data_IF_273516454678
#
_entry.id   IF_273516454678
#
_cell.length_a   1.000
_cell.length_b   1.000
_cell.length_c   1.000
_cell.angle_alpha   90.00
_cell.angle_beta   90.00
_cell.angle_gamma   90.00
#
_symmetry.space_group_name_H-M   'P 1'
#
loop_
_entity.id
_entity.type
_entity.pdbx_description
1 polymer ?
#
# COMPACT_ATOMS: atom_id res chain seq x y z
N UNK A 1 -37.88 -3.44 -1.00
CA UNK A 1 -36.72 -3.94 -0.45
C UNK A 1 -36.67 -5.24 -1.35
N UNK A 2 -36.21 -5.84 -2.23
CA UNK A 2 -36.12 -7.10 -2.92
C UNK A 2 -35.52 -8.16 -1.67
N UNK A 3 -35.46 -8.97 -1.58
CA UNK A 3 -34.76 -10.15 -0.99
C UNK A 3 -33.01 -10.19 -1.84
N UNK A 4 -33.15 -9.85 -3.01
CA UNK A 4 -32.04 -9.66 -3.89
C UNK A 4 -31.09 -9.05 -3.70
N UNK A 5 -32.17 -7.44 -3.29
CA UNK A 5 -30.70 -6.71 -2.67
C UNK A 5 -30.49 -6.68 -1.41
N UNK A 6 -31.39 -7.48 -0.29
CA UNK A 6 -30.90 -8.10 1.17
C UNK A 6 -29.40 -8.84 0.65
N UNK A 7 -29.78 -9.87 -0.04
CA UNK A 7 -28.17 -10.96 -0.35
C UNK A 7 -27.39 -10.19 -0.99
N UNK A 8 -27.30 -8.57 -2.16
CA UNK A 8 -26.36 -8.44 -2.34
C UNK A 8 -25.30 -7.58 -1.31
N UNK A 9 -26.46 -6.87 -0.47
CA UNK A 9 -26.00 -5.97 0.22
C UNK A 9 -25.01 -7.10 2.00
N UNK A 10 -25.37 -8.14 1.94
CA UNK A 10 -25.08 -9.02 3.24
C UNK A 10 -23.49 -9.89 2.25
N UNK A 11 -23.67 -10.18 0.97
CA UNK A 11 -22.70 -10.45 0.40
C UNK A 11 -21.56 -9.25 0.21
N UNK A 12 -21.50 -8.24 0.46
CA UNK A 12 -20.95 -7.23 0.22
C UNK A 12 -20.27 -6.57 1.61
N UNK A 13 -21.17 -6.78 2.39
CA UNK A 13 -20.35 -6.91 3.89
C UNK A 13 -19.29 -7.17 4.58
N UNK A 14 -19.78 -8.89 3.99
CA UNK A 14 -19.41 -10.62 4.44
C UNK A 14 -17.68 -10.16 3.71
N UNK A 15 -17.60 -9.50 2.32
CA UNK A 15 -16.32 -9.40 1.52
C UNK A 15 -15.49 -8.09 2.39
N UNK A 16 -16.46 -7.32 2.77
CA UNK A 16 -16.02 -5.74 3.82
C UNK A 16 -15.00 -6.53 5.12
N UNK A 17 -15.99 -7.35 5.77
CA UNK A 17 -15.64 -7.95 7.05
C UNK A 17 -14.49 -8.93 6.72
N UNK A 18 -14.30 -9.96 5.52
CA UNK A 18 -12.91 -10.65 5.28
C UNK A 18 -11.49 -10.04 4.94
N UNK A 19 -11.83 -8.79 4.00
CA UNK A 19 -10.91 -8.15 3.57
C UNK A 19 -10.29 -6.91 5.04
N UNK A 20 -11.35 -6.78 5.83
CA UNK A 20 -10.93 -5.73 7.11
C UNK A 20 -10.07 -6.74 8.05
N UNK A 21 -10.50 -8.03 8.22
CA UNK A 21 -9.88 -9.11 8.93
C UNK A 21 -8.47 -9.47 8.22
N UNK A 22 -7.84 -9.19 7.10
CA UNK A 22 -7.13 -9.89 6.28
C UNK A 22 -6.20 -8.70 6.79
N UNK A 23 -6.75 -7.74 6.46
CA UNK A 23 -6.01 -6.18 6.51
C UNK A 23 -5.40 -6.14 8.06
N UNK A 24 -6.19 -6.40 8.62
CA UNK A 24 -5.67 -6.15 9.99
C UNK A 24 -4.75 -7.72 10.49
N UNK A 25 -4.91 -8.65 10.04
CA UNK A 25 -3.83 -10.10 10.40
C UNK A 25 -2.50 -9.26 9.63
N UNK A 26 -2.75 -8.99 8.42
CA UNK A 26 -1.33 -8.38 7.57
C UNK A 26 -0.70 -7.43 8.44
N UNK A 27 -1.37 -6.41 8.42
CA UNK A 27 -0.59 -5.30 9.66
C UNK A 27 -0.28 -5.63 10.60
N UNK A 28 -1.15 -6.88 11.68
CA UNK A 28 -0.62 -7.14 13.41
C UNK A 28 1.03 -8.02 12.70
N UNK A 29 1.27 -8.96 11.46
CA UNK A 29 2.32 -10.09 11.07
C UNK A 29 3.59 -8.81 10.80
N UNK A 30 3.04 -7.38 10.64
CA UNK A 30 4.05 -6.12 10.04
C UNK A 30 4.89 -5.63 11.67
N UNK A 31 3.83 -5.42 11.98
CA UNK A 31 4.34 -4.65 13.25
C UNK A 31 5.03 -5.71 13.98
N UNK A 32 4.43 -7.03 14.33
CA UNK A 32 5.54 -8.20 15.26
C UNK A 32 6.77 -8.23 14.44
N UNK A 33 6.63 -7.99 13.36
CA UNK A 33 8.07 -8.45 12.77
C UNK A 33 9.12 -6.86 13.28
N UNK A 34 8.58 -5.99 12.97
CA UNK A 34 9.16 -4.39 13.56
C UNK A 34 9.51 -4.50 15.15
N UNK A 35 8.92 -5.32 16.15
CA UNK A 35 9.02 -5.42 17.26
C UNK A 35 10.70 -6.29 17.60
N UNK A 36 10.90 -7.49 16.22
CA UNK A 36 11.85 -8.27 16.45
C UNK A 36 13.20 -7.47 15.77
N UNK A 37 12.98 -6.72 15.25
CA UNK A 37 14.44 -6.10 14.81
C UNK A 37 14.98 -6.18 13.81
N UNK A 38 14.25 -8.03 12.88
CA UNK A 38 14.51 -8.97 12.15
C UNK A 38 14.33 -8.46 10.90
N UNK A 39 15.59 -8.47 9.84
CA UNK A 39 15.50 -8.65 8.67
C UNK A 39 14.47 -9.14 7.61
N UNK A 40 13.95 -8.37 7.03
CA UNK A 40 12.75 -8.70 6.15
C UNK A 40 13.19 -10.00 5.24
N UNK A 41 12.66 -11.40 5.36
CA UNK A 41 12.49 -12.25 4.68
C UNK A 41 11.10 -12.00 3.70
N UNK A 42 11.16 -11.66 2.63
CA UNK A 42 10.32 -11.86 1.74
C UNK A 42 9.15 -13.01 1.62
N UNK A 43 7.68 -13.09 1.86
CA UNK A 43 6.96 -14.65 1.63
C UNK A 43 6.83 -14.99 0.53
N UNK A 44 6.25 -13.89 -0.33
CA UNK A 44 5.88 -14.16 -1.69
C UNK A 44 7.19 -13.47 -2.84
N UNK A 45 7.20 -12.26 -2.92
CA UNK A 45 7.98 -11.21 -3.48
C UNK A 45 9.54 -12.60 -3.95
N UNK A 46 9.83 -12.73 -4.96
CA UNK A 46 10.81 -13.02 -4.85
C UNK A 46 12.43 -12.41 -4.00
N UNK A 47 13.53 -13.52 -3.79
CA UNK A 47 14.33 -12.63 -2.70
C UNK A 47 15.32 -11.37 -3.54
N UNK A 48 15.18 -11.73 -4.91
CA UNK A 48 16.29 -11.06 -5.75
C UNK A 48 15.71 -9.70 -5.68
N UNK A 49 14.00 -9.52 -5.37
CA UNK A 49 13.56 -8.25 -5.88
C UNK A 49 12.81 -7.39 -4.88
N UNK A 50 13.40 -7.95 -3.39
CA UNK A 50 13.01 -7.16 -2.36
C UNK A 50 13.54 -5.76 -1.94
N UNK A 51 14.64 -5.58 -2.04
CA UNK A 51 15.63 -4.50 -2.13
C UNK A 51 14.55 -3.27 -3.39
N UNK A 52 14.25 -3.80 -4.62
CA UNK A 52 13.55 -3.14 -5.24
C UNK A 52 12.70 -2.91 -4.71
N UNK A 53 11.02 -3.98 -4.42
CA UNK A 53 10.40 -3.59 -3.36
C UNK A 53 10.09 -2.45 -2.72
N UNK A 54 11.38 -2.90 -2.30
CA UNK A 54 11.47 -1.53 -0.63
C UNK A 54 11.81 0.15 -1.44
N UNK A 55 12.48 0.04 -2.27
CA UNK A 55 12.97 1.30 -3.28
C UNK A 55 11.36 1.83 -3.75
N UNK A 56 10.83 1.14 -4.05
CA UNK A 56 9.43 1.19 -4.85
C UNK A 56 8.28 2.01 -4.18
N UNK A 57 8.06 1.55 -2.80
CA UNK A 57 7.67 2.24 -1.77
C UNK A 57 8.20 3.01 -1.64
N UNK A 58 8.98 3.30 -0.80
CA UNK A 58 9.62 4.80 -1.07
C UNK A 58 9.74 5.73 -1.71
N UNK A 59 9.69 5.15 -3.46
CA UNK A 59 9.39 6.01 -4.50
C UNK A 59 7.86 7.33 -4.09
N UNK A 60 6.93 5.73 -4.05
CA UNK A 60 5.72 6.23 -3.70
C UNK A 60 5.23 7.49 -2.53
N UNK A 61 6.23 6.59 -1.50
CA UNK A 61 5.78 7.74 -0.23
C UNK A 61 7.33 7.75 0.85
N UNK A 62 8.01 8.49 0.21
CA UNK A 62 9.11 9.29 0.67
C UNK A 62 9.13 9.34 1.83
N UNK A 63 9.85 9.66 2.63
CA UNK A 63 10.18 10.52 4.11
C UNK A 63 10.36 12.18 3.86
N UNK A 64 9.44 12.73 4.30
CA UNK A 64 9.65 14.16 3.87
C UNK A 64 9.75 14.82 5.37
N UNK A 65 8.86 15.92 6.22
CA UNK A 65 8.84 16.01 7.38
C UNK A 65 8.03 15.20 8.36
N UNK A 66 7.53 14.07 7.36
CA UNK A 66 6.56 12.99 8.26
C UNK A 66 7.54 11.49 7.66
N UNK A 67 7.36 10.61 8.35
CA UNK A 67 8.06 9.21 8.14
C UNK A 67 7.09 8.94 6.49
N UNK A 68 7.66 8.39 5.74
CA UNK A 68 7.64 7.88 4.53
C UNK A 68 7.21 6.20 4.93
N UNK A 69 6.96 5.92 3.61
CA UNK A 69 6.86 3.99 3.71
C UNK A 69 7.56 3.24 3.96
N UNK A 70 9.06 3.47 3.87
CA UNK A 70 10.35 2.60 4.18
C UNK A 70 10.27 2.79 5.64
N UNK A 71 10.02 3.32 6.20
CA UNK A 71 10.30 3.77 7.90
C UNK A 71 9.13 3.27 8.03
N UNK A 72 7.88 3.02 8.01
CA UNK A 72 6.60 2.15 8.08
C UNK A 72 6.77 0.66 7.56
N UNK A 73 7.71 0.15 7.14
CA UNK A 73 7.86 -0.90 6.78
C UNK A 73 6.79 -2.04 5.54
N UNK A 74 6.40 -0.43 5.14
CA UNK A 74 5.02 -1.00 4.12
C UNK A 74 5.20 -2.49 3.35
N UNK A 75 6.94 -2.54 2.40
CA UNK A 75 7.43 -3.51 1.84
C UNK A 75 6.75 -4.83 2.88
N UNK A 76 6.79 -5.08 3.77
CA UNK A 76 6.06 -6.18 4.24
C UNK A 76 4.71 -6.32 4.33
N UNK A 77 4.27 -5.28 4.42
CA UNK A 77 2.22 -5.57 4.10
C UNK A 77 2.36 -5.73 2.71
N UNK A 78 3.02 -4.92 1.88
CA UNK A 78 2.60 -5.32 0.01
C UNK A 78 2.95 -6.74 -0.19
N UNK A 79 3.94 -7.59 0.15
CA UNK A 79 4.46 -8.86 0.16
C UNK A 79 3.01 -9.90 0.80
N UNK A 80 2.77 -9.59 1.88
CA UNK A 80 1.76 -10.41 2.61
C UNK A 80 0.25 -10.28 1.94
N UNK A 81 -0.35 -9.26 1.80
CA UNK A 81 -1.33 -8.35 0.86
C UNK A 81 -1.09 -9.02 -0.42
N UNK A 82 -0.49 -8.81 -1.24
CA UNK A 82 -0.21 -10.15 -2.79
C UNK A 82 -0.17 -11.34 -2.41
N UNK A 83 0.45 -12.16 -1.38
CA UNK A 83 -0.20 -13.67 -1.19
C UNK A 83 -1.19 -13.81 -0.78
N UNK A 84 -2.04 -13.31 -0.01
CA UNK A 84 -3.21 -13.90 0.30
C UNK A 84 -4.29 -13.14 0.22
N UNK A 85 -4.17 -11.75 -0.42
CA UNK A 85 -5.40 -11.43 -0.70
C UNK A 85 -5.55 -11.02 -2.47
N UNK A 86 -4.57 -11.41 -3.03
CA UNK A 86 -4.68 -10.64 -4.71
C UNK A 86 -4.96 -12.85 -5.51
N UNK A 87 -5.60 -12.47 -6.33
CA UNK A 87 -5.90 -14.15 -7.08
C UNK A 87 -4.54 -13.88 -7.87
N UNK A 88 -4.36 -15.37 -8.72
CA UNK A 88 -3.41 -15.09 -9.56
C UNK A 88 -3.12 -14.59 -10.69
N UNK A 89 -4.41 -14.13 -11.02
CA UNK A 89 -4.26 -13.36 -12.63
C UNK A 89 -3.55 -12.06 -11.84
N UNK A 90 -4.29 -11.51 -10.72
CA UNK A 90 -3.15 -10.31 -10.43
C UNK A 90 -2.05 -10.18 -9.85
N UNK A 91 -1.91 -11.35 -9.40
CA UNK A 91 -0.26 -11.94 -8.99
C UNK A 91 0.83 -11.92 -9.90
N UNK A 92 0.36 -12.59 -11.23
CA UNK A 92 0.89 -12.80 -12.24
C UNK A 92 1.40 -10.81 -13.17
N UNK A 93 0.00 -10.09 -12.90
CA UNK A 93 0.41 -8.87 -13.39
C UNK A 93 1.16 -8.24 -12.84
N UNK A 94 1.19 -8.08 -11.42
CA UNK A 94 1.50 -7.54 -10.29
C UNK A 94 3.72 -7.70 -10.88
N UNK A 95 3.50 -8.99 -10.90
CA UNK A 95 5.12 -10.13 -11.15
C UNK A 95 5.51 -9.59 -12.70
N UNK A 96 4.77 -9.48 -13.70
CA UNK A 96 4.81 -9.34 -14.96
C UNK A 96 5.35 -7.84 -15.11
N UNK A 97 4.88 -6.75 -14.15
CA UNK A 97 5.37 -5.12 -14.35
C UNK A 97 6.12 -4.55 -13.56
N UNK A 98 6.31 -5.67 -12.78
CA UNK A 98 7.67 -5.53 -11.54
C UNK A 98 8.74 -6.09 -11.96
N UNK A 99 9.15 -6.92 -13.19
CA UNK A 99 9.98 -7.24 -13.93
C UNK A 99 10.40 -6.75 -15.43
N UNK A 100 9.05 -6.18 -15.57
CA UNK A 100 9.10 -5.34 -16.77
C UNK A 100 9.50 -3.94 -16.22
N UNK A 101 9.60 -3.33 -14.94
CA UNK A 101 10.46 -2.03 -14.72
C UNK A 101 11.74 -2.84 -14.67
N UNK A 102 11.50 -3.58 -13.70
CA UNK A 102 13.14 -4.31 -13.68
C UNK A 102 14.15 -3.71 -14.70
N UNK A 103 13.92 -4.68 -15.94
CA UNK A 103 14.54 -4.73 -17.71
C UNK A 103 14.53 -2.88 -17.78
N UNK A 104 13.56 -2.42 -17.79
CA UNK A 104 13.30 -1.10 -18.13
C UNK A 104 14.39 -0.29 -17.54
N UNK A 105 14.75 -0.16 -16.58
CA UNK A 105 15.56 0.45 -15.28
C UNK A 105 17.32 0.10 -16.10
N UNK A 106 17.22 -1.33 -16.02
CA UNK A 106 18.34 -2.09 -16.93
C UNK A 106 19.09 -1.10 -17.66
N UNK A 107 17.66 -1.10 -18.44
CA UNK A 107 18.29 -0.53 -20.50
C UNK A 107 18.47 1.05 -20.03
N UNK A 108 17.51 2.17 -19.10
CA UNK A 108 18.01 3.28 -19.26
C UNK A 108 19.30 3.95 -18.36
N UNK A 109 19.08 3.46 -17.69
CA UNK A 109 20.71 4.00 -16.46
C UNK A 109 21.57 2.57 -15.95
N UNK A 110 21.75 1.44 -16.41
CA UNK A 110 22.57 0.48 -16.71
C UNK A 110 22.85 -0.26 -15.06
N UNK A 111 21.82 0.14 -14.20
CA UNK A 111 21.51 -0.40 -12.83
C UNK A 111 20.31 -0.62 -12.53
N UNK A 112 20.66 -1.36 -11.36
CA UNK A 112 18.88 -2.08 -10.67
C UNK A 112 18.40 -0.49 -10.18
N UNK A 113 16.57 -1.03 -10.18
CA UNK A 113 16.31 -0.11 -9.68
C UNK A 113 16.44 0.96 -8.51
N UNK A 114 16.88 0.08 -7.02
CA UNK A 114 17.07 0.65 -5.73
C UNK A 114 18.34 1.13 -5.63
N UNK A 115 19.27 1.06 -7.36
CA UNK A 115 20.61 1.55 -6.50
C UNK A 115 20.49 3.02 -7.72
N UNK A 116 19.34 3.48 -8.40
CA UNK A 116 19.13 4.69 -8.96
C UNK A 116 18.75 5.91 -7.97
N UNK A 117 19.43 7.34 -8.30
CA UNK A 117 18.67 7.82 -7.25
C UNK A 117 17.33 7.97 -7.40
N UNK A 118 16.82 9.00 -6.39
CA UNK A 118 15.27 9.14 -6.43
C UNK A 118 14.54 10.13 -7.51
N UNK A 119 15.27 10.77 -7.99
CA UNK A 119 14.72 11.46 -9.20
C UNK A 119 14.94 10.53 -10.22
N UNK A 120 15.57 9.29 -10.89
CA UNK A 120 15.59 8.51 -11.64
C UNK A 120 14.76 7.59 -11.54
N UNK A 121 14.44 6.67 -10.19
CA UNK A 121 13.09 6.02 -9.65
C UNK A 121 12.10 7.27 -9.99
N UNK A 122 11.80 7.98 -9.89
CA UNK A 122 10.68 8.72 -9.69
C UNK A 122 10.13 9.19 -11.34
N UNK A 123 11.38 9.54 -11.84
CA UNK A 123 11.12 9.43 -13.86
C UNK A 123 11.09 8.33 -14.47
N UNK A 124 10.83 7.30 -13.43
CA UNK A 124 10.56 5.69 -14.56
C UNK A 124 9.00 5.74 -13.92
N UNK A 125 8.85 5.96 -12.67
CA UNK A 125 6.95 5.53 -12.29
C UNK A 125 6.02 6.42 -12.52
N UNK A 126 6.35 8.02 -12.76
CA UNK A 126 5.20 8.86 -12.96
C UNK A 126 4.84 8.37 -14.18
N UNK A 127 5.48 8.46 -15.43
CA UNK A 127 4.50 8.11 -16.60
C UNK A 127 3.44 6.39 -16.58
N UNK A 128 3.99 5.88 -15.63
CA UNK A 128 3.36 4.93 -15.64
C UNK A 128 2.23 4.84 -14.43
N UNK A 129 1.82 5.43 -13.30
CA UNK A 129 0.90 6.20 -12.57
C UNK A 129 0.11 7.08 -13.62
N UNK A 130 0.61 7.87 -14.28
CA UNK A 130 -0.18 8.33 -15.14
C UNK A 130 -0.77 7.74 -16.08
N UNK A 131 -0.10 6.85 -16.55
CA UNK A 131 -0.92 5.61 -17.64
C UNK A 131 -2.17 5.09 -17.12
N UNK A 132 -1.71 4.54 -15.89
CA UNK A 132 -2.78 4.05 -15.01
C UNK A 132 -4.17 4.06 -14.56
N UNK A 133 -4.16 5.34 -14.71
CA UNK A 133 -5.52 5.97 -15.09
C UNK A 133 -6.47 5.69 -16.12
N UNK A 134 -6.25 5.52 -17.17
CA UNK A 134 -6.81 5.31 -18.78
C UNK A 134 -7.51 4.45 -18.64
N UNK A 135 -8.12 3.92 -19.62
CA UNK A 135 -9.53 2.78 -19.47
C UNK A 135 -9.05 1.30 -19.78
N UNK A 136 -8.09 1.73 -20.85
CA UNK A 136 -6.68 0.46 -21.80
C UNK A 136 -5.24 0.66 -20.95
N UNK A 137 -4.94 0.65 -19.53
CA UNK A 137 -3.27 0.92 -19.06
C UNK A 137 -2.62 -0.43 -18.87
N UNK A 138 -3.05 -2.14 -19.94
CA UNK A 138 -2.12 -2.97 -20.24
C UNK A 138 -1.62 -3.01 -18.47
N UNK A 139 -1.02 -4.47 -18.57
CA UNK A 139 0.02 -4.77 -17.10
C UNK A 139 0.59 -4.12 -16.67
N UNK A 140 1.34 -2.74 -17.03
CA UNK A 140 2.40 -2.07 -16.72
C UNK A 140 1.94 -0.82 -15.95
N UNK A 141 0.22 -0.55 -16.07
CA UNK A 141 -0.33 0.40 -15.55
C UNK A 141 -0.92 -0.25 -14.29
N UNK A 142 -1.74 -1.08 -14.37
CA UNK A 142 -2.27 -1.85 -13.35
C UNK A 142 -1.37 -2.47 -12.18
N UNK A 143 -0.15 -2.80 -13.01
CA UNK A 143 1.16 -2.90 -11.55
C UNK A 143 0.81 -1.53 -10.78
N UNK A 144 1.38 -0.64 -11.16
CA UNK A 144 1.54 0.67 -10.23
C UNK A 144 0.20 1.04 -9.62
N UNK A 145 -0.69 0.97 -10.40
CA UNK A 145 -1.88 1.11 -9.23
C UNK A 145 -1.91 0.06 -8.26
N UNK A 146 -1.73 -0.96 -8.22
CA UNK A 146 -2.01 -2.00 -7.21
C UNK A 146 -1.01 -1.64 -6.32
N UNK A 147 0.46 -1.28 -6.90
CA UNK A 147 1.60 -1.28 -5.79
C UNK A 147 1.60 0.43 -4.85
N UNK A 148 0.88 1.47 -5.48
CA UNK A 148 0.29 2.48 -5.01
C UNK A 148 -0.91 2.32 -4.23
N UNK A 149 -1.66 1.73 -4.20
CA UNK A 149 -3.09 1.34 -3.33
C UNK A 149 -2.13 0.93 -2.51
N UNK A 150 -1.62 -0.25 -2.66
CA UNK A 150 -1.51 -1.02 -1.26
C UNK A 150 -0.21 -0.16 -0.46
N UNK A 151 0.80 0.81 -1.46
CA UNK A 151 1.67 1.30 -0.31
C UNK A 151 0.69 2.40 0.21
N UNK A 152 -0.04 2.62 -0.24
CA UNK A 152 -1.30 3.91 0.44
C UNK A 152 -1.88 2.84 2.25
N UNK A 153 -2.33 2.28 1.37
CA UNK A 153 -3.16 1.52 2.48
C UNK A 153 -2.24 0.80 3.66
N UNK A 154 -0.87 0.05 3.38
CA UNK A 154 -0.09 -0.24 4.35
C UNK A 154 0.45 1.07 4.71
N UNK A 155 0.81 1.78 4.88
CA UNK A 155 1.34 3.56 5.23
C UNK A 155 0.02 3.75 6.04
N UNK A 156 -1.27 4.16 5.68
CA UNK A 156 -1.96 4.84 7.11
C UNK A 156 -2.49 3.94 7.92
N UNK A 157 -2.45 2.48 7.85
CA UNK A 157 -3.06 1.48 8.38
C UNK A 157 -1.51 1.40 9.34
N UNK A 158 -0.63 1.38 9.13
CA UNK A 158 0.42 0.97 10.02
C UNK A 158 0.41 1.88 11.35
N UNK A 159 1.22 1.36 12.31
CA UNK A 159 1.26 2.43 13.75
C UNK A 159 2.21 3.86 13.37
N UNK A 160 3.22 3.56 12.24
CA UNK A 160 3.77 4.89 12.17
C UNK A 160 2.46 6.02 11.58
N UNK A 161 1.96 5.50 10.45
CA UNK A 161 0.81 6.45 9.97
C UNK A 161 -0.22 6.65 10.58
N UNK A 162 -0.50 5.94 11.11
CA UNK A 162 -1.95 5.97 11.95
C UNK A 162 -1.27 6.92 13.25
N UNK A 163 -0.38 7.10 13.94
CA UNK A 163 -0.21 8.00 15.29
C UNK A 163 0.73 8.84 15.03
N UNK A 164 1.48 9.30 14.08
CA UNK A 164 2.21 10.15 13.44
C UNK A 164 1.66 11.00 12.57
N UNK A 165 1.45 10.54 11.56
CA UNK A 165 0.43 11.15 10.87
C UNK A 165 -0.72 11.96 11.01
N UNK A 166 -1.77 10.88 11.28
CA UNK A 166 -2.97 11.04 11.46
C UNK A 166 -3.06 11.31 12.76
N UNK A 167 -4.63 11.67 12.63
CA UNK A 167 -4.59 11.46 14.56
C UNK A 167 -5.45 10.07 15.03
N UNK A 168 -4.75 9.52 15.81
CA UNK A 168 -5.31 8.58 16.28
C UNK A 168 -5.50 8.78 17.63
N UNK A 169 -6.86 8.35 17.92
CA UNK A 169 -7.82 7.76 19.04
C UNK A 169 -7.72 6.39 19.59
N UNK A 170 -7.11 6.27 20.60
CA UNK A 170 -7.21 4.49 21.01
C UNK A 170 -8.35 4.17 21.49
N UNK A 171 -9.52 4.82 21.97
CA UNK A 171 -11.17 4.81 21.93
C UNK A 171 -11.64 6.01 21.89
N UNK A 172 -12.35 6.19 20.65
CA UNK A 172 -13.00 7.24 20.09
C UNK A 172 -14.66 7.03 21.02
N UNK A 173 -14.68 8.02 21.36
CA UNK A 173 -15.85 8.36 22.27
C UNK A 173 -17.19 8.68 21.40
N UNK A 174 -17.84 9.24 21.38
CA UNK A 174 -19.23 9.40 20.87
C UNK A 174 -19.23 9.85 19.24
N UNK A 175 -19.69 9.49 18.16
CA UNK A 175 -20.40 9.59 16.68
C UNK A 175 -20.71 11.59 16.52
N UNK A 176 -20.12 12.04 16.26
CA UNK A 176 -20.21 13.36 15.70
C UNK A 176 -20.18 13.78 14.38
N UNK A 177 -21.31 13.57 13.35
CA UNK A 177 -21.45 14.01 12.02
C UNK A 177 -20.74 14.73 11.63
N UNK A 178 -20.87 16.30 11.92
CA UNK A 178 -20.73 17.26 11.59
C UNK A 178 -19.69 18.02 12.39
N UNK A 179 -18.70 18.24 11.91
CA UNK A 179 -17.67 19.02 13.18
C UNK A 179 -16.90 20.10 12.31
N UNK A 180 -16.93 21.51 12.65
CA UNK A 180 -15.94 22.46 11.79
C UNK A 180 -14.50 21.38 11.73
N UNK A 181 -14.14 22.06 10.37
CA UNK A 181 -12.59 21.36 9.61
C UNK A 181 -11.93 22.75 10.36
N UNK A 182 -10.88 22.24 11.47
CA UNK A 182 -9.91 23.39 11.78
C UNK A 182 -8.87 23.53 10.90
N UNK A 183 -8.24 24.47 10.80
CA UNK A 183 -7.03 24.68 9.89
C UNK A 183 -6.07 23.93 9.82
N UNK A 184 -5.49 23.45 11.23
CA UNK A 184 -4.02 22.37 11.55
C UNK A 184 -5.10 21.28 11.56
N UNK A 185 -6.07 20.68 11.41
CA UNK A 185 -7.01 19.45 11.92
C UNK A 185 -6.29 18.21 10.88
N UNK A 186 -5.47 17.17 11.26
CA UNK A 186 -5.28 16.24 11.02
C UNK A 186 -6.52 15.18 10.75
N UNK A 187 -6.22 14.76 9.26
CA UNK A 187 -7.33 13.42 8.78
C UNK A 187 -7.49 12.59 10.05
N UNK A 188 -8.27 11.72 10.44
CA UNK A 188 -8.38 10.77 11.75
C UNK A 188 -8.40 9.46 10.89
N UNK A 189 -7.44 8.86 11.97
CA UNK A 189 -7.38 7.35 11.28
C UNK A 189 -8.38 6.75 11.47
N UNK A 190 -9.20 6.61 12.54
CA UNK A 190 -10.12 5.73 13.02
C UNK A 190 -11.45 6.29 12.75
N UNK A 191 -11.79 7.17 11.73
CA UNK A 191 -12.91 7.77 11.05
C UNK A 191 -14.02 7.94 12.19
N UNK A 192 -13.34 8.47 13.41
CA UNK A 192 -14.39 8.84 14.46
C UNK A 192 -13.93 10.09 14.72
N UNK A 193 -14.14 11.22 14.38
CA UNK A 193 -14.07 12.63 15.15
C UNK A 193 -14.47 12.87 16.47
N UNK A 194 -14.06 13.41 17.36
CA UNK A 194 -14.34 13.84 18.68
C UNK A 194 -15.45 14.91 18.57
#
# INVERSE_FOLDING_TARGET
MHRRDALTLMSAVTAHALFASVVAEAASAAAAIDATGEAWVPKWIPKERAAMLEALVDTILPATDTPGAKQARVQVFVDLALRDCYTPDEQRLFTTGLEALAADCGKMHGKPFEACPPEGRHALIAPLDAASYKPDTGARGSFVRILKDLTLVGFFTSQIGATQVLAYEKVPGGYRGCVELGPDQKAWATGIGN
#
